data_IF_361955858026
#
_entry.id   IF_361955858026
#
_cell.length_a   1.000
_cell.length_b   1.000
_cell.length_c   1.000
_cell.angle_alpha   90.00
_cell.angle_beta   90.00
_cell.angle_gamma   90.00
#
_symmetry.space_group_name_H-M   'P 1'
#
loop_
_entity.id
_entity.type
_entity.pdbx_description
1 polymer ?
#
# COMPACT_ATOMS: atom_id res chain seq x y z
N UNK A 1 20.94 -13.10 12.76
CA UNK A 1 21.17 -12.84 11.23
C UNK A 1 19.30 -13.35 10.60
N UNK A 2 18.68 -12.94 10.02
CA UNK A 2 17.47 -13.43 9.45
C UNK A 2 18.09 -14.65 8.22
N UNK A 3 16.85 -15.77 8.09
CA UNK A 3 17.12 -16.95 6.96
C UNK A 3 17.55 -16.35 6.04
N UNK A 4 18.14 -16.03 4.97
CA UNK A 4 18.46 -15.55 3.55
C UNK A 4 19.02 -14.73 3.89
N UNK A 5 19.37 -13.52 4.76
CA UNK A 5 19.74 -12.53 4.92
C UNK A 5 21.46 -12.01 4.95
N UNK A 6 22.34 -11.94 4.63
CA UNK A 6 23.49 -10.82 4.55
C UNK A 6 24.27 -9.62 4.43
N UNK A 7 24.86 -9.22 5.01
CA UNK A 7 25.28 -7.91 5.08
C UNK A 7 25.52 -7.40 3.89
N UNK A 8 25.33 -8.14 2.30
CA UNK A 8 25.20 -7.62 1.24
C UNK A 8 23.96 -7.51 0.50
N UNK A 9 23.12 -8.20 0.88
CA UNK A 9 21.78 -8.61 0.73
C UNK A 9 20.68 -7.22 1.23
N UNK A 10 21.36 -7.24 2.89
CA UNK A 10 20.73 -5.72 3.92
C UNK A 10 21.02 -4.80 3.13
N UNK A 11 22.45 -4.25 2.66
CA UNK A 11 22.81 -3.06 1.89
C UNK A 11 22.18 -2.81 0.64
N UNK A 12 21.62 -3.97 0.07
CA UNK A 12 20.82 -3.58 -1.24
C UNK A 12 19.71 -3.39 -0.72
N UNK A 13 18.74 -4.37 0.04
CA UNK A 13 17.89 -3.50 0.30
C UNK A 13 17.32 -2.56 0.57
N UNK A 14 18.37 -1.80 1.86
CA UNK A 14 18.22 -0.20 2.34
C UNK A 14 18.92 0.75 1.32
N UNK A 15 19.41 0.10 -0.06
CA UNK A 15 20.03 1.56 -0.88
C UNK A 15 19.56 2.19 -1.47
N UNK A 16 19.44 3.64 -1.03
CA UNK A 16 18.19 4.53 -2.15
C UNK A 16 18.56 4.97 -3.03
N UNK A 17 19.28 4.48 -3.91
CA UNK A 17 19.63 4.85 -5.31
C UNK A 17 18.41 4.72 -6.33
N UNK A 18 17.59 3.35 -6.16
CA UNK A 18 16.59 3.51 -6.84
C UNK A 18 15.09 3.13 -5.82
N UNK A 19 14.99 4.41 -5.76
CA UNK A 19 13.78 4.77 -4.26
C UNK A 19 12.25 4.37 -5.41
N UNK A 20 12.61 4.09 -6.57
CA UNK A 20 11.10 3.43 -7.19
C UNK A 20 11.19 1.83 -7.45
N UNK A 21 11.66 1.36 -6.68
CA UNK A 21 11.92 0.13 -6.75
C UNK A 21 10.86 -0.55 -5.64
N UNK A 22 9.70 -0.95 -6.14
CA UNK A 22 8.82 -1.54 -5.42
C UNK A 22 8.98 -2.72 -4.88
N UNK A 23 9.50 -4.03 -5.51
CA UNK A 23 9.46 -5.30 -5.06
C UNK A 23 10.84 -4.94 -3.79
N UNK A 24 11.71 -4.40 -4.43
CA UNK A 24 12.54 -4.35 -3.19
C UNK A 24 12.08 -3.90 -1.87
N UNK A 25 11.48 -2.87 -1.66
CA UNK A 25 10.81 -2.19 -0.47
C UNK A 25 9.56 -3.43 -0.17
N UNK A 26 9.41 -4.28 -0.56
CA UNK A 26 8.25 -5.06 -0.38
C UNK A 26 9.52 -5.77 0.24
N UNK A 27 9.98 -6.39 -0.27
CA UNK A 27 11.16 -7.82 0.64
C UNK A 27 11.33 -7.04 1.77
N UNK A 28 11.95 -5.76 1.31
CA UNK A 28 12.44 -4.83 3.32
C UNK A 28 11.79 -5.57 4.21
N UNK A 29 10.11 -4.91 3.79
CA UNK A 29 9.09 -4.88 4.79
C UNK A 29 8.52 -6.76 5.33
N UNK A 30 9.04 -7.14 4.33
CA UNK A 30 9.26 -8.72 4.63
C UNK A 30 10.04 -9.35 5.74
N UNK A 31 11.39 -8.97 5.52
CA UNK A 31 11.82 -9.05 6.23
C UNK A 31 12.01 -8.44 7.30
N UNK A 32 11.69 -6.95 7.35
CA UNK A 32 10.79 -6.11 9.11
C UNK A 32 10.26 -6.97 9.58
N UNK A 33 9.00 -7.63 9.31
CA UNK A 33 8.23 -8.28 9.45
C UNK A 33 8.51 -9.78 10.18
N UNK A 34 9.93 -10.11 9.45
CA UNK A 34 10.27 -11.78 9.99
C UNK A 34 10.99 -11.28 11.59
N UNK A 35 11.68 -10.19 11.51
CA UNK A 35 12.22 -9.91 12.76
C UNK A 35 11.42 -10.28 14.23
N UNK A 36 10.17 -10.25 13.98
CA UNK A 36 9.52 -10.39 15.14
C UNK A 36 9.34 -11.97 15.62
N UNK A 37 9.47 -13.11 15.12
CA UNK A 37 9.73 -14.18 15.23
C UNK A 37 11.22 -14.95 15.85
N UNK A 38 12.38 -13.66 15.61
CA UNK A 38 13.19 -14.30 16.17
C UNK A 38 13.41 -14.28 17.99
N UNK A 39 13.93 -15.80 18.29
CA UNK A 39 13.51 -16.11 19.69
C UNK A 39 14.81 -14.90 20.35
N UNK A 40 14.20 -13.77 20.77
CA UNK A 40 15.38 -12.87 21.33
C UNK A 40 15.86 -13.38 22.54
N UNK A 41 15.57 -14.74 23.18
CA UNK A 41 16.28 -15.16 24.40
C UNK A 41 17.81 -15.17 24.02
N UNK A 42 18.39 -14.80 23.04
CA UNK A 42 19.37 -15.45 22.98
C UNK A 42 20.64 -13.62 23.32
N UNK A 43 21.33 -13.70 24.23
CA UNK A 43 21.87 -12.46 24.56
C UNK A 43 21.95 -11.06 23.79
N UNK A 44 21.12 -10.28 23.43
CA UNK A 44 21.16 -8.83 22.97
C UNK A 44 22.06 -8.25 23.86
N UNK A 45 22.97 -7.47 23.28
CA UNK A 45 23.37 -6.66 23.60
C UNK A 45 22.04 -5.64 24.67
N UNK A 46 22.49 -4.35 25.44
CA UNK A 46 21.37 -3.27 25.95
C UNK A 46 21.31 -2.55 25.02
N UNK A 47 22.19 -1.95 23.70
CA UNK A 47 22.26 -1.65 22.66
C UNK A 47 21.48 -1.92 21.88
N UNK A 48 21.74 -3.08 21.07
CA UNK A 48 21.07 -3.80 20.55
C UNK A 48 19.44 -4.27 20.39
N UNK A 49 19.23 -4.27 21.87
CA UNK A 49 17.78 -4.10 22.59
C UNK A 49 17.01 -3.31 22.20
N UNK A 50 17.35 -2.06 22.25
CA UNK A 50 16.85 -0.88 22.11
C UNK A 50 16.61 -0.40 20.62
N UNK A 51 17.67 -0.87 20.28
CA UNK A 51 17.48 -0.98 18.12
C UNK A 51 16.19 -1.53 17.54
N UNK A 52 15.92 -3.16 17.86
CA UNK A 52 15.15 -3.97 17.77
C UNK A 52 13.96 -3.67 18.29
N UNK A 53 13.74 -2.41 19.45
CA UNK A 53 12.65 -2.12 19.78
C UNK A 53 11.70 -0.76 18.94
N UNK A 54 13.12 -0.13 18.31
CA UNK A 54 12.49 0.83 17.45
C UNK A 54 12.24 0.49 16.44
N UNK A 55 12.85 -0.86 15.75
CA UNK A 55 12.50 -1.49 14.61
C UNK A 55 11.41 -2.01 14.30
N UNK A 56 10.52 -2.56 15.99
CA UNK A 56 9.39 -3.21 16.30
C UNK A 56 8.08 -2.43 16.00
N UNK A 57 8.79 -0.85 16.81
CA UNK A 57 7.75 -0.01 16.22
C UNK A 57 7.78 0.86 15.01
N UNK A 58 8.74 0.75 14.36
CA UNK A 58 8.39 1.14 12.67
C UNK A 58 8.02 0.00 12.09
N UNK A 59 7.99 -1.28 12.88
CA UNK A 59 7.45 -2.45 12.03
C UNK A 59 5.60 -1.70 12.08
N UNK A 60 5.58 -2.32 13.86
CA UNK A 60 4.05 -1.39 13.58
C UNK A 60 3.16 -0.44 12.84
N UNK A 61 3.95 0.14 12.47
CA UNK A 61 3.76 2.05 11.99
C UNK A 61 3.27 1.31 9.78
N UNK A 62 4.57 0.47 9.57
CA UNK A 62 4.64 0.02 8.27
C UNK A 62 3.31 -0.90 8.26
N UNK A 63 3.32 -1.75 8.93
CA UNK A 63 2.66 -2.59 8.58
C UNK A 63 0.74 -2.50 8.92
N UNK A 64 0.69 -1.58 9.72
CA UNK A 64 -1.00 -0.43 9.91
C UNK A 64 -1.28 0.40 8.77
N UNK A 65 -0.12 0.20 8.01
CA UNK A 65 -0.36 1.34 6.70
C UNK A 65 -0.89 0.75 5.69
N UNK A 66 0.35 -0.50 5.17
CA UNK A 66 0.17 -1.45 4.30
C UNK A 66 -0.33 -2.64 4.52
N UNK A 67 -0.93 -3.30 5.25
CA UNK A 67 -1.56 -4.41 5.37
C UNK A 67 -3.54 -3.99 4.84
N UNK A 68 -3.83 -3.53 5.14
CA UNK A 68 -4.80 -2.43 4.70
C UNK A 68 -5.29 -2.58 2.91
N UNK A 69 -4.13 -2.67 2.15
CA UNK A 69 -4.35 -2.31 0.94
C UNK A 69 -3.77 -3.73 0.21
N UNK A 70 -2.97 -4.39 1.09
CA UNK A 70 -2.36 -5.69 0.97
C UNK A 70 -3.18 -6.97 1.01
N UNK A 71 -4.02 -7.11 2.54
CA UNK A 71 -4.52 -8.21 2.88
C UNK A 71 -6.39 -8.78 2.22
N UNK A 72 -6.66 -9.34 1.60
CA UNK A 72 -7.39 -9.76 0.60
C UNK A 72 -8.50 -9.70 1.96
N UNK A 73 -7.90 -10.78 2.90
CA UNK A 73 -9.05 -11.17 3.95
C UNK A 73 -9.41 -10.12 4.92
N UNK A 74 -8.88 -9.12 4.69
CA UNK A 74 -9.74 -7.54 5.72
C UNK A 74 -11.06 -7.15 5.11
N UNK A 75 -11.73 -7.28 6.26
CA UNK A 75 -12.88 -6.38 5.93
C UNK A 75 -13.03 -5.17 6.31
N UNK A 76 -13.86 -4.13 5.22
CA UNK A 76 -13.24 -2.91 5.09
C UNK A 76 -13.30 -1.79 6.18
N UNK A 77 -13.64 -2.68 7.26
CA UNK A 77 -13.99 -2.02 8.37
C UNK A 77 -12.52 -2.08 9.10
N UNK A 78 -11.76 -3.85 9.21
CA UNK A 78 -10.83 -4.10 9.91
C UNK A 78 -9.32 -2.74 8.86
N UNK A 79 -9.87 -3.05 7.49
CA UNK A 79 -8.67 -2.18 6.96
C UNK A 79 -8.76 -0.59 7.66
N UNK A 80 -9.76 0.30 8.14
CA UNK A 80 -10.07 1.46 8.96
C UNK A 80 -10.05 1.31 10.09
N UNK A 81 -9.71 0.28 10.62
CA UNK A 81 -9.33 0.03 12.19
C UNK A 81 -7.57 0.07 11.53
N UNK A 82 -6.60 -0.41 11.17
CA UNK A 82 -5.45 -0.45 10.32
C UNK A 82 -5.13 1.06 10.51
N UNK A 83 -5.88 1.26 9.60
CA UNK A 83 -5.33 2.82 9.02
C UNK A 83 -5.34 4.01 10.10
N UNK A 84 -6.20 3.98 11.02
CA UNK A 84 -6.88 4.50 12.07
C UNK A 84 -5.46 4.48 13.33
N UNK A 85 -5.24 3.38 13.07
CA UNK A 85 -4.02 2.69 14.32
C UNK A 85 -3.09 3.45 13.56
N UNK A 86 -2.80 2.98 12.40
CA UNK A 86 -1.24 4.42 11.66
C UNK A 86 -1.57 5.65 11.87
N UNK A 87 -2.47 6.06 11.48
CA UNK A 87 -2.87 7.30 11.57
C UNK A 87 -2.27 8.31 12.92
N UNK A 88 -2.57 7.35 14.68
CA UNK A 88 -2.28 7.40 15.53
C UNK A 88 -0.54 7.34 15.97
N UNK A 89 -0.51 6.39 15.48
CA UNK A 89 0.95 5.66 15.86
C UNK A 89 2.14 6.72 14.79
N UNK A 90 1.46 7.61 13.87
CA UNK A 90 2.14 8.59 13.03
C UNK A 90 2.19 10.33 14.16
N UNK A 91 0.59 10.15 14.19
CA UNK A 91 0.54 11.54 14.72
C UNK A 91 1.82 11.64 16.68
N UNK A 92 1.55 10.33 17.51
CA UNK A 92 2.35 10.23 18.45
C UNK A 92 3.79 10.25 18.27
N UNK A 93 4.24 9.76 17.40
CA UNK A 93 6.01 9.61 17.06
C UNK A 93 6.36 10.70 16.29
N UNK A 94 5.58 11.26 15.45
CA UNK A 94 5.87 12.77 15.18
C UNK A 94 5.47 14.16 16.18
N UNK A 95 4.71 13.88 17.50
CA UNK A 95 4.79 14.45 18.57
C UNK A 95 5.97 14.18 19.12
N UNK A 96 6.68 13.01 19.89
CA UNK A 96 7.49 13.00 19.83
C UNK A 96 9.04 13.22 19.94
N UNK A 97 9.04 12.81 18.38
CA UNK A 97 10.29 12.78 17.91
C UNK A 97 10.49 14.02 16.69
N UNK A 98 9.71 13.97 16.15
CA UNK A 98 9.51 15.54 15.25
C UNK A 98 9.88 15.21 13.75
N UNK A 99 10.85 15.73 13.15
CA UNK A 99 11.43 15.49 12.09
C UNK A 99 12.46 14.62 12.44
N UNK A 100 13.11 14.36 13.30
CA UNK A 100 14.21 12.91 13.49
C UNK A 100 13.60 11.70 13.22
N UNK A 101 12.11 11.65 13.69
CA UNK A 101 11.56 10.21 12.83
C UNK A 101 11.04 9.93 11.37
N UNK A 102 10.54 11.25 10.82
CA UNK A 102 10.47 11.45 9.63
C UNK A 102 9.71 12.65 9.48
N UNK A 103 10.12 13.06 7.72
CA UNK A 103 10.00 14.80 7.09
C UNK A 103 8.67 14.64 7.58
N UNK A 104 8.50 16.49 7.56
CA UNK A 104 6.98 16.73 7.59
C UNK A 104 6.50 16.50 6.26
N UNK A 105 6.96 16.46 5.06
CA UNK A 105 6.05 16.36 3.81
C UNK A 105 5.15 14.69 4.21
N UNK A 106 6.69 13.38 4.20
CA UNK A 106 6.04 12.25 4.37
C UNK A 106 4.91 12.17 5.72
N UNK A 107 5.13 12.62 6.50
CA UNK A 107 4.07 12.86 7.69
C UNK A 107 2.56 13.24 7.15
N UNK A 108 2.24 14.38 7.13
CA UNK A 108 1.40 15.06 5.92
C UNK A 108 1.19 14.40 4.74
N UNK A 109 1.77 13.60 4.09
CA UNK A 109 1.05 12.68 3.15
C UNK A 109 0.33 11.37 3.56
N UNK A 110 1.15 10.91 4.74
CA UNK A 110 0.91 9.63 5.17
C UNK A 110 -1.02 9.59 5.95
N UNK A 111 -0.69 11.02 6.50
CA UNK A 111 -1.77 11.69 7.05
C UNK A 111 -3.21 11.69 5.86
N UNK A 112 -2.76 12.37 4.74
CA UNK A 112 -3.56 12.82 3.60
C UNK A 112 -4.09 11.33 3.00
N UNK A 113 -3.42 10.36 2.84
CA UNK A 113 -4.20 9.38 2.66
C UNK A 113 -4.83 8.51 3.62
N UNK A 114 -4.85 8.58 5.12
CA UNK A 114 -5.94 7.97 5.73
C UNK A 114 -6.81 8.71 5.68
N UNK A 115 -6.66 10.11 6.08
CA UNK A 115 -8.33 11.38 5.84
C UNK A 115 -9.02 11.07 3.94
N UNK A 116 -7.56 10.98 2.93
CA UNK A 116 -8.68 10.66 2.04
C UNK A 116 -9.53 9.74 1.86
N UNK A 117 -9.05 8.37 2.19
CA UNK A 117 -9.73 7.01 2.14
C UNK A 117 -11.13 7.21 3.36
N UNK A 118 -10.89 7.77 4.21
CA UNK A 118 -12.20 8.22 5.28
C UNK A 118 -13.18 8.80 4.31
N UNK A 119 -12.72 9.61 3.91
CA UNK A 119 -13.93 10.95 3.09
C UNK A 119 -14.52 10.50 1.91
N UNK A 120 -14.01 9.59 1.04
CA UNK A 120 -13.88 9.13 -0.05
C UNK A 120 -15.11 7.47 0.61
N UNK A 121 -15.22 7.09 1.46
CA UNK A 121 -16.09 5.79 2.06
C UNK A 121 -17.06 6.89 2.46
N UNK A 122 -17.28 8.12 3.00
CA UNK A 122 -18.14 8.90 3.75
C UNK A 122 -19.06 9.65 2.80
N UNK A 123 -18.74 9.78 1.64
CA UNK A 123 -18.84 10.16 0.31
C UNK A 123 -19.72 9.06 -0.17
N UNK A 124 -19.07 7.98 -0.60
CA UNK A 124 -19.81 7.10 -1.05
C UNK A 124 -21.07 5.89 -0.15
N UNK A 125 -21.12 6.54 1.54
CA UNK A 125 -22.08 6.11 2.07
C UNK A 125 -23.25 6.89 1.90
N UNK A 126 -23.36 8.13 1.50
CA UNK A 126 -24.18 9.54 1.33
C UNK A 126 -24.66 9.40 -0.21
N UNK A 127 -23.70 8.47 -1.42
CA UNK A 127 -24.17 7.92 -2.86
C UNK A 127 -25.04 6.62 -3.14
N UNK A 128 -24.31 5.54 -2.28
CA UNK A 128 -24.64 4.46 -2.48
C UNK A 128 -23.97 3.79 -1.45
N UNK A 129 -24.76 3.29 -0.56
CA UNK A 129 -23.91 2.15 0.55
C UNK A 129 -24.01 1.08 0.24
N UNK A 130 -24.93 0.62 -0.53
CA UNK A 130 -25.01 -0.96 -0.72
C UNK A 130 -23.55 -1.54 -1.81
N UNK A 131 -22.63 -0.61 -2.24
CA UNK A 131 -21.48 -1.08 -3.14
C UNK A 131 -20.44 -1.54 -2.22
N UNK A 132 -20.00 -2.19 -2.80
CA UNK A 132 -18.11 -2.83 -2.24
C UNK A 132 -17.47 -1.43 -2.55
N UNK A 133 -16.48 -1.13 -1.53
CA UNK A 133 -15.41 0.06 -1.57
C UNK A 133 -13.99 -0.85 -1.72
N UNK A 134 -12.93 -0.34 -2.54
CA UNK A 134 -12.20 -1.09 -3.27
C UNK A 134 -10.90 -0.24 -2.66
N UNK A 135 -10.45 0.19 -0.86
CA UNK A 135 -9.67 0.89 -1.04
C UNK A 135 -7.98 1.18 -1.74
N UNK A 136 -7.74 -0.01 -2.14
CA UNK A 136 -6.47 -0.32 -3.12
C UNK A 136 -6.51 0.71 -4.48
N UNK A 137 -8.09 0.48 -4.99
CA UNK A 137 -8.48 1.39 -6.10
C UNK A 137 -8.54 3.27 -5.59
N UNK A 138 -8.29 3.79 -4.76
CA UNK A 138 -8.08 5.00 -4.25
C UNK A 138 -6.42 5.22 -4.95
N UNK A 139 -5.00 4.71 -5.72
CA UNK A 139 -4.03 4.54 -5.90
C UNK A 139 -4.38 5.50 -7.39
N UNK A 140 -2.93 5.32 -8.04
CA UNK A 140 -3.19 5.86 -9.22
C UNK A 140 -2.85 4.83 -10.66
N UNK A 141 -2.29 3.46 -10.25
CA UNK A 141 -1.85 2.28 -10.87
C UNK A 141 -2.77 1.92 -11.98
N UNK A 142 -3.74 1.96 -12.33
CA UNK A 142 -4.60 2.00 -13.06
C UNK A 142 -4.43 3.78 -14.64
N UNK A 143 -3.79 4.70 -13.61
CA UNK A 143 -3.81 5.62 -14.61
C UNK A 143 -2.07 5.66 -14.95
N UNK A 144 -1.09 4.82 -14.35
CA UNK A 144 0.04 4.19 -14.18
C UNK A 144 0.41 3.20 -15.64
N UNK A 145 -1.05 2.18 -15.75
CA UNK A 145 -1.01 1.66 -16.72
C UNK A 145 -1.56 2.19 -18.12
N UNK A 146 -2.33 3.14 -18.12
CA UNK A 146 -3.37 4.03 -18.99
C UNK A 146 -1.42 4.65 -19.39
N UNK A 147 -0.32 5.26 -19.04
CA UNK A 147 0.74 5.93 -19.31
C UNK A 147 1.41 4.89 -19.95
N UNK A 148 1.65 3.38 -19.55
CA UNK A 148 2.38 2.54 -19.95
C UNK A 148 1.61 2.39 -21.12
N UNK A 149 0.55 2.70 -21.53
CA UNK A 149 -0.30 1.99 -23.00
C UNK A 149 0.29 3.26 -23.59
N UNK A 150 0.11 4.13 -23.54
CA UNK A 150 0.78 5.14 -24.16
C UNK A 150 2.03 5.21 -24.74
N UNK A 151 3.06 4.88 -23.89
CA UNK A 151 4.70 4.77 -23.92
C UNK A 151 4.80 3.46 -24.86
N UNK A 152 4.06 2.61 -24.66
CA UNK A 152 4.32 1.23 -25.43
C UNK A 152 3.64 1.21 -26.84
N UNK A 153 3.02 1.86 -27.22
CA UNK A 153 1.55 1.88 -28.41
C UNK A 153 2.84 2.17 -29.77
N UNK A 154 3.52 3.05 -29.42
CA UNK A 154 4.65 3.01 -30.48
C UNK A 154 5.89 2.59 -30.57
N UNK A 155 6.99 2.80 -31.07
CA UNK A 155 8.28 3.06 -31.06
C UNK A 155 9.21 4.42 -30.36
N UNK A 156 8.33 4.78 -30.41
CA UNK A 156 8.95 6.29 -29.82
C UNK A 156 7.88 6.63 -28.19
N UNK A 157 8.39 6.50 -27.25
CA UNK A 157 7.97 6.70 -25.92
C UNK A 157 7.75 7.87 -25.27
N UNK A 158 8.65 8.75 -26.01
CA UNK A 158 8.70 10.05 -25.52
C UNK A 158 7.62 11.06 -26.45
N UNK A 159 6.35 11.44 -26.19
CA UNK A 159 5.57 11.78 -26.58
C UNK A 159 5.32 13.80 -26.49
N UNK A 160 5.12 14.34 -27.32
CA UNK A 160 5.15 15.64 -27.34
C UNK A 160 3.38 15.70 -26.49
N UNK A 161 2.81 17.02 -26.19
CA UNK A 161 1.84 17.08 -25.38
C UNK A 161 0.07 16.86 -26.66
N UNK A 162 0.36 17.12 -27.96
CA UNK A 162 -0.38 16.41 -29.16
C UNK A 162 -0.24 15.23 -29.34
N UNK A 163 0.31 14.87 -29.27
CA UNK A 163 0.55 13.12 -29.49
C UNK A 163 0.35 12.40 -28.01
N UNK A 164 0.39 12.53 -26.84
CA UNK A 164 0.20 12.59 -26.01
C UNK A 164 -1.51 12.49 -25.85
N UNK A 165 -2.13 13.50 -26.31
CA UNK A 165 -3.63 13.52 -26.25
C UNK A 165 -4.32 12.25 -27.08
N UNK A 166 -3.62 12.38 -28.64
CA UNK A 166 -4.20 11.37 -29.44
C UNK A 166 -3.79 10.08 -29.25
N UNK A 167 -2.90 9.63 -28.03
CA UNK A 167 -2.21 8.06 -27.94
C UNK A 167 -3.49 8.09 -26.78
N UNK A 168 -3.86 8.65 -25.98
CA UNK A 168 -4.51 8.64 -24.80
C UNK A 168 -6.03 8.31 -25.18
N UNK A 169 -6.49 9.15 -26.24
CA UNK A 169 -7.66 9.23 -26.69
C UNK A 169 -7.71 8.19 -26.97
N UNK A 170 -6.77 7.07 -28.00
CA UNK A 170 -6.99 5.48 -28.73
C UNK A 170 -6.94 4.79 -27.46
N UNK A 171 -5.81 4.74 -26.42
CA UNK A 171 -5.50 3.94 -25.26
C UNK A 171 -6.89 3.86 -24.60
N UNK A 172 -7.27 5.04 -24.46
CA UNK A 172 -9.41 4.66 -23.53
C UNK A 172 -10.50 4.08 -24.67
N UNK A 173 -10.19 4.22 -25.91
CA UNK A 173 -11.48 3.70 -26.56
C UNK A 173 -10.54 2.16 -26.64
N UNK A 174 -8.91 1.50 -26.82
CA UNK A 174 -9.09 0.54 -26.55
C UNK A 174 -9.80 -0.10 -24.86
N UNK A 175 -9.08 0.89 -24.15
CA UNK A 175 -9.92 -0.17 -22.58
C UNK A 175 -11.37 0.09 -22.51
N UNK A 176 -12.20 0.76 -23.30
CA UNK A 176 -13.35 0.71 -23.24
C UNK A 176 -13.77 -0.53 -23.97
N UNK A 177 -13.43 -0.97 -24.79
CA UNK A 177 -13.63 -2.11 -25.94
C UNK A 177 -13.18 -3.10 -24.86
N UNK A 178 -12.23 -3.32 -23.93
CA UNK A 178 -11.57 -4.76 -22.82
C UNK A 178 -12.41 -4.82 -21.84
N UNK A 179 -13.11 -3.26 -21.92
CA UNK A 179 -14.36 -3.57 -20.62
C UNK A 179 -15.47 -4.38 -20.93
N UNK A 180 -15.53 -3.80 -22.43
CA UNK A 180 -17.35 -4.96 -23.15
C UNK A 180 -17.17 -5.94 -23.08
N UNK A 181 -15.74 -6.05 -23.61
CA UNK A 181 -14.69 -7.44 -23.86
C UNK A 181 -13.61 -8.19 -23.22
N UNK A 182 -14.10 -8.45 -21.78
CA UNK A 182 -12.81 -9.02 -21.11
C UNK A 182 -12.04 -9.98 -21.69
N UNK A 183 -12.77 -10.97 -22.19
CA UNK A 183 -12.13 -11.68 -22.70
C UNK A 183 -10.92 -11.86 -24.18
N UNK A 184 -10.85 -10.25 -24.74
CA UNK A 184 -9.90 -10.33 -25.63
C UNK A 184 -9.04 -9.74 -24.87
N UNK A 185 -8.63 -8.92 -23.75
CA UNK A 185 -7.40 -8.97 -22.92
C UNK A 185 -6.95 -9.35 -22.43
N UNK A 186 -5.58 -10.41 -23.42
CA UNK A 186 -4.68 -11.12 -22.73
C UNK A 186 -3.91 -10.37 -21.74
N UNK A 187 -4.71 -10.47 -20.51
CA UNK A 187 -4.00 -9.85 -19.25
C UNK A 187 -2.48 -11.17 -18.94
N UNK A 188 -1.57 -10.10 -18.29
CA UNK A 188 -0.80 -11.28 -17.63
C UNK A 188 -1.32 -12.04 -16.67
N UNK A 189 -1.73 -13.40 -16.63
CA UNK A 189 -2.43 -13.58 -15.34
C UNK A 189 -1.43 -14.22 -14.37
N UNK A 190 -1.29 -13.22 -13.52
CA UNK A 190 -0.29 -13.34 -12.37
C UNK A 190 -1.05 -14.99 -11.31
N UNK A 191 -0.36 -16.00 -11.70
CA UNK A 191 -0.01 -17.34 -11.07
C UNK A 191 -0.72 -17.38 -9.77
N UNK A 192 -0.23 -16.38 -9.08
CA UNK A 192 -0.25 -16.90 -7.59
C UNK A 192 -0.59 -15.31 -6.74
N UNK A 193 -1.22 -15.22 -5.67
CA UNK A 193 -1.01 -13.68 -4.81
C UNK A 193 -0.63 -14.05 -3.71
N UNK A 194 0.68 -14.86 -3.30
CA UNK A 194 1.30 -14.98 -1.93
C UNK A 194 2.57 -14.76 -2.12
N UNK A 195 2.32 -13.54 -0.96
CA UNK A 195 3.57 -12.84 -0.66
C UNK A 195 4.72 -12.49 -1.13
N UNK A 196 4.67 -12.84 -2.87
CA UNK A 196 5.61 -13.04 -3.77
C UNK A 196 5.41 -11.66 -4.36
N UNK A 197 6.63 -11.13 -5.29
CA UNK A 197 6.81 -9.47 -6.11
C UNK A 197 5.24 -9.59 -6.85
N UNK A 198 4.98 -8.35 -6.35
CA UNK A 198 3.38 -7.90 -7.37
C UNK A 198 2.46 -7.77 -6.05
N UNK A 199 2.58 -7.78 -4.94
CA UNK A 199 1.56 -7.32 -4.12
C UNK A 199 0.85 -6.15 -3.85
N UNK A 200 1.90 -5.28 -5.04
CA UNK A 200 1.09 -3.51 -5.23
C UNK A 200 -0.18 -4.02 -6.42
N UNK A 201 -0.26 -5.03 -7.07
CA UNK A 201 -1.44 -4.75 -8.03
C UNK A 201 -2.85 -6.42 -7.80
N UNK A 202 -3.62 -5.84 -6.77
CA UNK A 202 -4.24 -6.54 -6.06
C UNK A 202 -5.41 -6.41 -7.32
N UNK A 203 -6.40 -7.37 -7.60
CA UNK A 203 -7.72 -7.74 -8.51
C UNK A 203 -8.59 -7.71 -7.53
N UNK A 204 -9.50 -6.98 -7.81
CA UNK A 204 -10.78 -6.89 -6.66
C UNK A 204 -11.19 -8.35 -5.99
N UNK A 205 -11.19 -9.10 -7.62
CA UNK A 205 -12.03 -10.76 -6.98
C UNK A 205 -11.24 -11.50 -5.92
N UNK A 206 -9.86 -10.95 -5.47
CA UNK A 206 -9.48 -11.45 -4.29
C UNK A 206 -9.94 -11.33 -3.03
N UNK A 207 -10.41 -9.95 -2.77
CA UNK A 207 -11.26 -9.68 -1.84
C UNK A 207 -12.23 -10.38 -1.27
N UNK A 208 -12.67 -11.35 -0.78
CA UNK A 208 -13.46 -12.45 -0.36
C UNK A 208 -14.60 -11.86 0.98
N UNK A 209 -13.83 -10.81 1.49
CA UNK A 209 -14.80 -10.35 2.91
C UNK A 209 -15.54 -9.56 2.09
N UNK A 210 -16.05 -8.78 3.74
CA UNK A 210 -17.37 -7.60 3.74
C UNK A 210 -16.75 -6.41 3.55
N UNK A 211 -16.76 -5.91 2.25
CA UNK A 211 -16.45 -4.30 1.51
C UNK A 211 -17.38 -3.54 1.64
N UNK A 212 -18.36 -3.67 1.93
CA UNK A 212 -19.80 -3.00 1.54
C UNK A 212 -19.68 -1.48 2.71
N UNK A 213 -19.97 -0.69 1.92
CA UNK A 213 -19.82 0.59 2.70
C UNK A 213 -20.73 0.83 3.85
N UNK A 214 -22.18 0.21 3.98
CA UNK A 214 -23.20 -0.14 4.45
C UNK A 214 -22.87 -0.49 6.10
N UNK A 215 -21.68 -1.24 5.97
CA UNK A 215 -21.62 -1.90 7.47
C UNK A 215 -20.25 -1.27 7.97
N UNK A 216 -20.18 -0.29 7.65
CA UNK A 216 -18.56 0.38 8.49
C UNK A 216 -19.32 1.78 9.23
N UNK A 217 -18.97 1.99 10.49
CA UNK A 217 -19.08 2.95 11.49
C UNK A 217 -17.75 3.79 11.43
N UNK A 218 -17.80 4.91 10.63
CA UNK A 218 -16.36 5.37 10.73
C UNK A 218 -16.07 6.08 11.95
N UNK A 219 -16.68 6.73 12.82
CA UNK A 219 -16.29 7.32 14.69
C UNK A 219 -16.07 5.45 15.14
N UNK A 220 -16.32 4.65 14.97
CA UNK A 220 -16.31 3.35 15.95
C UNK A 220 -15.01 2.56 15.31
N UNK A 221 -14.44 2.80 14.19
CA UNK A 221 -13.52 2.70 13.25
C UNK A 221 -12.17 3.17 13.52
N UNK A 222 -12.45 4.43 14.15
CA UNK A 222 -11.33 5.47 14.49
C UNK A 222 -11.18 5.37 15.58
N UNK A 223 -12.20 5.08 16.59
CA UNK A 223 -11.95 4.98 18.01
C UNK A 223 -11.26 3.70 18.09
N UNK A 224 -11.23 2.33 17.81
CA UNK A 224 -10.87 0.90 17.65
C UNK A 224 -9.61 1.50 17.27
N UNK A 225 -9.44 2.35 16.13
CA UNK A 225 -7.34 2.29 15.35
C UNK A 225 -6.87 2.89 16.68
N UNK A 226 -7.42 3.86 17.38
CA UNK A 226 -6.77 4.69 18.61
C UNK A 226 -6.13 3.47 19.45
N UNK A 227 -7.10 3.38 19.94
CA UNK A 227 -7.33 1.52 21.16
C UNK A 227 -6.16 0.93 21.13
N UNK A 228 -5.85 0.23 19.88
CA UNK A 228 -5.22 -0.72 19.19
C UNK A 228 -3.84 -0.09 19.09
N UNK A 229 -3.25 1.71 18.79
CA UNK A 229 -2.09 2.23 18.68
C UNK A 229 -1.69 2.71 19.69
#
# INVERSE_FOLDING_TARGET
>A
MLPDQDDATVRVLIDPADHQNVPRAVKLFQAIDQLADLDTNTCLTPINEKVLDAIMILRQVINAFIKPFILPDLSLSAQLIWLSKCAHLLFALHRLHGTSFMSNALYADLQSVVKTVVFCIAKQKELDDTQPFYLYQIGTDRLEQLFGEVRTANHDPNVDAKQLGERLASALAMSGIFMDHPEWKRTQCRLSYNNSEGADHVNPRYFMNELTVSSVCLATVWKSGRIEA
#
